data_IF_028300302343
#
_entry.id   IF_028300302343
#
_cell.length_a   1.000
_cell.length_b   1.000
_cell.length_c   1.000
_cell.angle_alpha   90.00
_cell.angle_beta   90.00
_cell.angle_gamma   90.00
#
_symmetry.space_group_name_H-M   'P 1'
#
loop_
_entity.id
_entity.type
_entity.pdbx_description
1 polymer ?
#
# COMPACT_ATOMS: atom_id res chain seq x y z
N UNK A 1 55.17 -10.65 -28.10
CA UNK A 1 56.25 -11.53 -27.24
C UNK A 1 56.47 -11.06 -26.08
N UNK A 2 56.07 -12.51 -25.45
CA UNK A 2 56.73 -13.51 -25.19
C UNK A 2 57.51 -13.54 -23.52
N UNK A 3 57.18 -13.80 -22.47
CA UNK A 3 56.95 -15.04 -22.26
C UNK A 3 56.87 -15.49 -20.24
N UNK A 4 56.02 -16.09 -20.23
CA UNK A 4 56.19 -17.35 -18.86
C UNK A 4 57.24 -17.05 -17.94
N UNK A 5 56.45 -17.24 -16.53
CA UNK A 5 56.88 -18.23 -15.76
C UNK A 5 55.86 -19.06 -15.28
N UNK A 6 55.73 -20.93 -15.27
CA UNK A 6 55.05 -21.29 -14.60
C UNK A 6 56.03 -22.25 -13.76
N UNK A 7 55.54 -23.07 -12.65
CA UNK A 7 55.90 -24.07 -12.18
C UNK A 7 55.62 -23.71 -10.41
N UNK A 8 54.89 -24.27 -9.83
CA UNK A 8 54.36 -26.14 -9.83
C UNK A 8 54.59 -26.28 -8.61
N UNK A 9 53.28 -27.49 -8.30
CA UNK A 9 53.04 -28.29 -6.96
C UNK A 9 52.80 -27.95 -5.99
N UNK A 10 52.18 -29.03 -5.76
CA UNK A 10 51.74 -29.30 -3.94
C UNK A 10 50.15 -29.11 -3.34
N UNK A 11 49.31 -30.69 -3.43
CA UNK A 11 48.29 -30.70 -3.28
C UNK A 11 48.10 -31.28 -2.05
N UNK A 12 47.02 -30.78 -1.19
CA UNK A 12 46.36 -31.29 -0.28
C UNK A 12 45.01 -30.69 -0.09
N UNK A 13 43.95 -31.69 -0.96
CA UNK A 13 42.70 -32.01 -0.35
C UNK A 13 42.30 -32.11 1.13
N UNK A 14 41.83 -31.15 1.96
CA UNK A 14 41.57 -31.89 3.26
C UNK A 14 39.76 -31.94 3.19
N UNK A 15 39.33 -33.24 3.36
CA UNK A 15 37.86 -33.21 3.07
C UNK A 15 37.05 -32.87 4.31
N UNK A 16 36.40 -31.80 4.17
CA UNK A 16 35.41 -32.05 5.36
C UNK A 16 34.45 -32.87 5.41
N UNK A 17 34.28 -33.20 6.13
CA UNK A 17 32.96 -33.76 6.55
C UNK A 17 31.83 -33.22 6.08
N UNK A 18 30.93 -33.84 5.70
CA UNK A 18 29.37 -33.45 5.94
C UNK A 18 28.38 -34.59 6.35
N UNK A 19 28.10 -33.92 7.62
CA UNK A 19 27.45 -34.84 8.33
C UNK A 19 25.91 -35.12 7.77
N UNK A 20 25.51 -35.48 7.69
CA UNK A 20 24.27 -36.39 6.57
C UNK A 20 23.64 -36.47 8.38
N UNK A 21 22.94 -36.07 8.52
CA UNK A 21 22.15 -36.11 10.00
C UNK A 21 20.61 -36.77 8.94
N UNK A 22 20.72 -37.76 8.85
CA UNK A 22 19.23 -38.99 8.41
C UNK A 22 18.08 -38.56 9.59
N UNK A 23 17.06 -38.03 9.14
CA UNK A 23 15.97 -37.49 9.44
C UNK A 23 15.36 -38.89 9.39
N UNK A 24 13.94 -39.14 9.85
CA UNK A 24 13.07 -40.06 9.37
C UNK A 24 11.97 -39.50 8.42
N UNK A 25 12.17 -40.36 6.83
CA UNK A 25 11.16 -39.94 6.16
C UNK A 25 9.82 -40.27 6.53
N UNK A 26 8.77 -39.14 7.00
CA UNK A 26 7.66 -39.52 6.69
C UNK A 26 6.70 -38.83 4.97
N UNK A 27 5.78 -39.47 5.05
CA UNK A 27 5.02 -39.36 3.44
C UNK A 27 5.38 -37.97 3.41
N UNK A 28 5.85 -38.33 1.27
CA UNK A 28 5.82 -37.37 0.90
C UNK A 28 4.12 -37.46 0.27
N UNK A 29 3.27 -36.27 1.06
CA UNK A 29 2.26 -35.99 0.40
C UNK A 29 2.65 -34.66 -1.20
N UNK A 30 2.21 -35.94 -1.85
CA UNK A 30 2.53 -34.81 -4.13
C UNK A 30 1.58 -33.79 -3.07
N UNK A 31 1.72 -32.13 -3.08
CA UNK A 31 1.03 -30.96 -3.41
C UNK A 31 0.61 -31.34 -4.75
N UNK A 32 -0.35 -31.88 -5.20
CA UNK A 32 -0.70 -30.91 -6.95
C UNK A 32 -0.06 -29.14 -6.68
N UNK A 33 0.13 -29.22 -7.70
CA UNK A 33 0.25 -27.44 -8.07
C UNK A 33 -1.39 -27.05 -8.24
N UNK A 34 -1.89 -26.24 -7.27
CA UNK A 34 -2.89 -26.16 -6.95
C UNK A 34 -3.72 -24.68 -7.93
N UNK A 35 -4.18 -24.99 -9.02
CA UNK A 35 -4.53 -23.88 -9.96
C UNK A 35 -5.15 -22.69 -9.01
N UNK A 36 -4.49 -21.13 -9.74
CA UNK A 36 -4.46 -19.89 -8.88
C UNK A 36 -5.88 -19.59 -8.82
N UNK A 37 -7.24 -20.31 -10.31
CA UNK A 37 -8.33 -19.40 -10.42
C UNK A 37 -8.86 -20.27 -9.39
N UNK A 38 -8.73 -21.80 -9.39
CA UNK A 38 -9.90 -22.63 -8.06
C UNK A 38 -9.14 -22.11 -6.84
N UNK A 39 -8.20 -21.91 -6.59
CA UNK A 39 -8.11 -21.40 -4.88
C UNK A 39 -8.60 -19.44 -4.77
N UNK A 40 -8.57 -18.97 -6.06
CA UNK A 40 -9.35 -17.60 -5.22
C UNK A 40 -10.76 -17.56 -5.50
N UNK A 41 -11.32 -18.73 -6.41
CA UNK A 41 -12.84 -18.80 -6.33
C UNK A 41 -13.19 -19.23 -4.76
N UNK A 42 -12.40 -20.02 -4.09
CA UNK A 42 -12.67 -20.67 -2.77
C UNK A 42 -12.60 -19.81 -2.31
N UNK A 43 -11.78 -19.02 -1.95
CA UNK A 43 -11.52 -17.90 -1.27
C UNK A 43 -13.27 -17.03 -1.13
N UNK A 44 -13.52 -16.46 -2.40
CA UNK A 44 -14.12 -15.74 -2.55
C UNK A 44 -15.61 -16.38 -1.87
N UNK A 45 -15.84 -18.00 -2.70
CA UNK A 45 -17.00 -18.29 -1.69
C UNK A 45 -17.14 -18.64 -0.40
N UNK A 46 -16.10 -19.01 0.40
CA UNK A 46 -16.03 -19.13 1.57
C UNK A 46 -16.11 -17.31 2.57
N UNK A 47 -15.79 -16.86 1.88
CA UNK A 47 -16.35 -15.02 2.09
C UNK A 47 -17.52 -14.58 1.93
N UNK A 48 -18.27 -15.09 0.71
CA UNK A 48 -19.55 -14.78 0.56
C UNK A 48 -20.41 -15.78 1.36
N UNK A 49 -20.23 -16.65 2.05
CA UNK A 49 -21.14 -17.51 2.71
C UNK A 49 -20.64 -17.27 4.47
N UNK A 50 -20.03 -16.04 4.69
CA UNK A 50 -19.72 -15.90 5.95
C UNK A 50 -18.58 -16.52 6.78
N UNK A 51 -17.94 -17.26 6.08
CA UNK A 51 -16.80 -18.15 6.86
C UNK A 51 -15.31 -17.43 6.81
N UNK A 52 -15.08 -16.64 8.50
CA UNK A 52 -14.00 -16.33 8.65
C UNK A 52 -12.70 -17.05 8.69
N UNK A 53 -11.46 -16.51 8.61
CA UNK A 53 -10.33 -17.77 7.81
C UNK A 53 -9.66 -16.73 8.97
N UNK A 54 -9.73 -16.90 10.41
CA UNK A 54 -8.80 -16.85 11.35
C UNK A 54 -7.99 -14.99 11.43
N UNK A 55 -6.93 -15.07 11.95
CA UNK A 55 -6.41 -14.01 11.51
C UNK A 55 -6.03 -13.54 10.26
N UNK A 56 -6.98 -13.24 9.61
CA UNK A 56 -7.29 -13.17 7.98
C UNK A 56 -6.01 -12.12 7.77
N UNK A 57 -5.07 -12.72 6.36
CA UNK A 57 -3.96 -11.63 6.04
C UNK A 57 -4.39 -10.89 5.38
N UNK A 58 -4.03 -9.46 5.47
CA UNK A 58 -4.51 -8.18 5.28
C UNK A 58 -4.55 -8.25 3.38
N UNK A 59 -3.60 -9.36 3.13
CA UNK A 59 -3.25 -9.32 1.27
C UNK A 59 -2.95 -10.58 0.99
N UNK A 60 -3.62 -11.16 0.11
CA UNK A 60 -3.52 -12.68 -0.33
C UNK A 60 -3.14 -12.48 -1.93
N UNK A 61 -1.84 -13.32 -2.32
CA UNK A 61 -1.75 -12.74 -3.91
C UNK A 61 -1.69 -14.29 -4.17
N UNK A 62 -1.78 -14.31 -5.54
CA UNK A 62 -1.69 -15.08 -6.69
C UNK A 62 -0.95 -14.80 -7.92
N UNK A 63 0.31 -15.54 -8.52
CA UNK A 63 0.38 -15.59 -9.34
C UNK A 63 -0.27 -15.97 -10.95
N UNK A 64 -1.15 -15.06 -11.81
CA UNK A 64 -2.15 -14.85 -12.36
C UNK A 64 -2.09 -14.46 -13.71
N UNK A 65 -1.58 -15.11 -14.69
CA UNK A 65 -1.40 -14.81 -16.35
C UNK A 65 -2.87 -14.13 -16.76
N UNK A 66 -2.69 -13.14 -18.14
CA UNK A 66 -3.57 -13.16 -18.57
C UNK A 66 -4.58 -13.52 -18.80
N UNK A 67 -5.19 -14.84 -19.27
CA UNK A 67 -5.88 -15.42 -19.81
C UNK A 67 -6.37 -16.56 -18.53
N UNK A 68 -5.60 -16.69 -17.63
CA UNK A 68 -6.42 -17.39 -16.28
C UNK A 68 -7.18 -15.96 -15.45
N UNK A 69 -6.40 -14.86 -15.62
CA UNK A 69 -7.41 -13.50 -15.13
C UNK A 69 -8.66 -13.59 -16.24
N UNK A 70 -8.39 -13.57 -17.36
CA UNK A 70 -9.74 -13.79 -18.07
C UNK A 70 -10.90 -14.62 -17.76
N UNK A 71 -10.08 -16.00 -17.55
CA UNK A 71 -11.06 -17.19 -17.09
C UNK A 71 -11.67 -16.61 -15.82
N UNK A 72 -11.20 -16.69 -14.64
CA UNK A 72 -11.43 -15.92 -13.55
C UNK A 72 -12.65 -15.33 -13.36
N UNK A 73 -12.82 -14.28 -14.73
CA UNK A 73 -13.73 -12.96 -14.35
C UNK A 73 -14.82 -13.39 -15.34
N UNK A 74 -14.49 -14.71 -15.98
CA UNK A 74 -15.48 -15.03 -16.77
C UNK A 74 -16.25 -15.95 -16.15
N UNK A 75 -15.77 -16.64 -15.17
CA UNK A 75 -16.46 -17.50 -14.09
C UNK A 75 -17.71 -17.29 -13.30
N UNK A 76 -16.78 -15.81 -12.47
CA UNK A 76 -17.37 -14.76 -11.69
C UNK A 76 -18.46 -14.35 -12.16
N UNK A 77 -18.13 -13.80 -13.54
CA UNK A 77 -19.62 -13.36 -14.15
C UNK A 77 -20.81 -14.32 -14.41
N UNK A 78 -20.94 -15.58 -14.16
CA UNK A 78 -21.53 -16.74 -14.94
C UNK A 78 -22.61 -16.96 -13.40
N UNK A 79 -21.76 -16.43 -12.48
CA UNK A 79 -22.89 -16.45 -11.08
C UNK A 79 -23.05 -15.12 -10.64
N UNK A 80 -24.35 -14.86 -10.24
CA UNK A 80 -24.68 -13.47 -10.35
C UNK A 80 -25.27 -13.07 -8.98
N UNK A 81 -24.59 -14.18 -7.87
CA UNK A 81 -24.55 -13.98 -6.63
C UNK A 81 -23.34 -14.01 -5.88
N UNK A 82 -22.48 -14.70 -7.02
CA UNK A 82 -21.00 -14.29 -6.83
C UNK A 82 -20.46 -13.31 -7.31
N UNK A 83 -20.70 -12.53 -8.30
CA UNK A 83 -21.00 -11.34 -9.40
C UNK A 83 -20.77 -10.21 -8.50
N UNK A 84 -22.57 -10.45 -7.96
CA UNK A 84 -22.50 -9.36 -7.03
C UNK A 84 -21.54 -8.64 -6.09
N UNK A 85 -21.45 -9.76 -5.25
CA UNK A 85 -20.33 -9.80 -3.91
C UNK A 85 -18.57 -9.33 -4.42
N UNK A 86 -18.48 -9.77 -5.58
CA UNK A 86 -17.37 -9.67 -6.27
C UNK A 86 -17.37 -7.69 -6.63
N UNK A 87 -18.04 -8.04 -7.40
CA UNK A 87 -18.00 -6.25 -7.65
C UNK A 87 -18.59 -5.16 -6.40
N UNK A 88 -18.65 -5.41 -5.30
CA UNK A 88 -19.45 -4.71 -4.05
C UNK A 88 -17.96 -4.44 -3.47
N UNK A 89 -17.94 -5.76 -2.75
CA UNK A 89 -17.39 -6.08 -1.75
C UNK A 89 -15.66 -6.38 -1.49
N UNK A 90 -15.44 -6.87 -2.81
CA UNK A 90 -14.27 -7.51 -2.92
C UNK A 90 -13.27 -6.00 -3.21
N UNK A 91 -11.96 -5.90 -2.47
CA UNK A 91 -11.23 -5.49 -3.31
C UNK A 91 -10.08 -6.26 -3.83
N UNK A 92 -9.40 -5.81 -4.69
CA UNK A 92 -8.98 -6.55 -5.23
C UNK A 92 -7.78 -5.44 -6.78
N UNK A 93 -6.40 -6.43 -6.52
CA UNK A 93 -5.72 -5.66 -7.36
C UNK A 93 -5.32 -6.61 -8.82
N UNK A 94 -4.84 -6.14 -9.81
CA UNK A 94 -4.45 -6.88 -11.02
C UNK A 94 -3.64 -6.35 -11.87
N UNK A 95 -2.36 -6.90 -11.93
CA UNK A 95 -0.87 -6.36 -12.69
C UNK A 95 -1.18 -7.24 -13.93
N UNK A 96 -1.75 -7.38 -14.85
CA UNK A 96 -1.15 -8.19 -16.29
C UNK A 96 0.87 -7.66 -16.73
N UNK A 97 1.55 -6.89 -15.90
CA UNK A 97 2.50 -7.05 -16.28
C UNK A 97 3.37 -7.58 -15.28
N UNK A 98 3.12 -7.88 -14.07
CA UNK A 98 3.33 -8.50 -12.77
C UNK A 98 2.97 -9.94 -13.13
N UNK A 99 1.81 -10.18 -13.82
CA UNK A 99 0.98 -11.27 -13.45
C UNK A 99 0.38 -12.03 -12.35
N UNK A 100 0.36 -10.71 -11.11
CA UNK A 100 -0.27 -10.68 -9.85
C UNK A 100 -1.52 -10.29 -9.62
N UNK A 101 -2.85 -11.30 -9.41
CA UNK A 101 -3.77 -10.90 -8.46
C UNK A 101 -3.82 -11.40 -7.07
N UNK A 102 -4.29 -10.14 -6.89
CA UNK A 102 -4.32 -10.06 -5.00
C UNK A 102 -5.90 -9.55 -4.84
N UNK A 103 -6.39 -10.31 -3.47
CA UNK A 103 -7.44 -9.88 -2.51
C UNK A 103 -6.92 -9.09 -1.45
N UNK A 104 -6.98 -8.07 -1.41
CA UNK A 104 -6.82 -7.08 -0.33
C UNK A 104 -8.18 -7.04 0.97
N UNK A 105 -7.87 -7.21 2.56
CA UNK A 105 -8.86 -7.09 3.48
C UNK A 105 -8.11 -6.05 4.10
N UNK A 106 -8.94 -4.89 4.15
CA UNK A 106 -8.90 -4.12 5.04
C UNK A 106 -9.23 -4.04 6.83
N UNK A 107 -8.23 -4.08 7.31
CA UNK A 107 -8.68 -3.94 8.90
C UNK A 107 -9.09 -2.59 9.53
N UNK A 108 -9.46 -2.92 10.79
CA UNK A 108 -10.27 -1.70 11.28
C UNK A 108 -9.16 -0.32 11.22
N UNK A 109 -8.02 -0.83 11.83
CA UNK A 109 -6.73 0.15 12.39
C UNK A 109 -6.10 0.43 10.90
N UNK A 110 -6.06 -0.63 9.87
CA UNK A 110 -5.69 0.29 8.19
C UNK A 110 -6.60 1.55 8.13
N UNK A 111 -8.05 1.21 8.26
CA UNK A 111 -9.34 2.59 7.48
C UNK A 111 -9.16 3.31 8.48
N UNK A 112 -8.73 3.41 9.78
CA UNK A 112 -8.62 4.84 10.49
C UNK A 112 -7.32 5.46 10.66
N UNK A 113 -6.64 4.40 10.57
CA UNK A 113 -5.29 5.10 10.32
C UNK A 113 -5.24 6.05 9.33
N UNK A 114 -5.46 5.28 8.06
CA UNK A 114 -5.47 6.21 6.52
C UNK A 114 -6.78 7.15 6.29
N UNK A 115 -7.91 7.10 7.23
CA UNK A 115 -8.34 8.45 7.45
C UNK A 115 -8.12 9.34 7.80
N UNK A 116 -7.28 9.30 9.21
CA UNK A 116 -6.70 10.23 9.78
C UNK A 116 -5.65 10.80 8.77
N UNK A 117 -4.85 10.25 8.04
CA UNK A 117 -3.94 10.94 7.32
C UNK A 117 -4.00 11.60 6.30
N UNK A 118 -5.30 11.03 5.35
CA UNK A 118 -6.04 11.73 4.35
C UNK A 118 -6.89 13.07 4.96
N UNK A 119 -7.41 12.88 6.07
CA UNK A 119 -8.46 14.31 6.80
C UNK A 119 -6.86 15.37 7.30
N UNK A 120 -5.86 14.32 7.61
CA UNK A 120 -5.33 15.70 7.80
C UNK A 120 -4.24 16.44 6.88
N UNK A 121 -4.04 15.63 5.21
CA UNK A 121 -3.56 15.86 4.40
C UNK A 121 -4.88 17.29 3.25
N UNK A 122 -5.65 17.03 3.89
CA UNK A 122 -7.33 17.92 3.49
C UNK A 122 -7.18 18.95 4.38
N UNK A 123 -7.19 19.11 5.49
CA UNK A 123 -7.80 19.84 6.35
C UNK A 123 -6.28 21.22 6.26
N UNK A 124 -5.02 20.22 5.98
CA UNK A 124 -3.91 21.32 5.56
C UNK A 124 -4.24 22.25 3.98
N UNK A 125 -4.53 21.69 3.31
CA UNK A 125 -4.94 22.02 1.98
C UNK A 125 -5.88 23.08 2.06
N UNK A 126 -7.34 22.79 2.64
CA UNK A 126 -8.46 23.64 3.26
C UNK A 126 -7.59 25.11 3.82
N UNK A 127 -7.02 25.09 5.15
CA UNK A 127 -6.20 25.74 5.76
C UNK A 127 -5.11 26.75 4.75
N UNK A 128 -4.74 26.00 4.07
CA UNK A 128 -3.98 26.77 2.88
C UNK A 128 -4.99 27.85 1.95
N UNK A 129 -5.75 27.31 1.52
CA UNK A 129 -7.47 27.89 0.63
C UNK A 129 -7.60 29.06 1.20
N UNK A 130 -7.71 28.91 2.46
CA UNK A 130 -8.29 29.93 3.14
C UNK A 130 -7.18 31.01 3.91
N UNK A 131 -6.31 30.92 3.49
CA UNK A 131 -4.75 31.92 3.15
C UNK A 131 -4.37 32.18 1.77
N UNK A 132 -5.16 31.80 0.49
CA UNK A 132 -4.63 32.40 -0.46
C UNK A 132 -4.49 33.88 -0.73
N UNK A 133 -3.14 34.00 -1.49
CA UNK A 133 -3.08 35.24 -1.69
C UNK A 133 -4.14 35.89 -2.75
N UNK A 134 -4.35 35.18 -3.83
CA UNK A 134 -5.32 35.86 -4.54
C UNK A 134 -6.36 34.69 -5.17
N UNK A 135 -7.02 34.42 -6.20
CA UNK A 135 -8.19 34.02 -6.55
C UNK A 135 -7.45 32.21 -7.28
N UNK A 136 -6.61 32.79 -7.68
CA UNK A 136 -5.44 31.77 -8.57
C UNK A 136 -5.04 30.54 -7.76
N UNK A 137 -4.36 31.00 -6.41
CA UNK A 137 -4.02 30.35 -5.54
C UNK A 137 -5.26 29.26 -5.04
N UNK A 138 -6.09 30.75 -4.68
CA UNK A 138 -7.41 29.47 -3.89
C UNK A 138 -8.11 28.76 -4.74
N UNK A 139 -8.21 28.82 -5.91
CA UNK A 139 -8.86 28.35 -6.97
C UNK A 139 -7.92 27.01 -7.28
N UNK A 140 -6.87 26.68 -7.40
CA UNK A 140 -5.79 25.43 -7.44
C UNK A 140 -5.77 24.63 -6.19
N UNK A 141 -6.16 24.83 -4.43
CA UNK A 141 -5.40 24.59 -3.84
C UNK A 141 -7.39 23.55 -3.88
N UNK A 142 -8.13 24.34 -3.83
CA UNK A 142 -9.95 24.12 -3.61
C UNK A 142 -9.86 22.85 -5.37
N UNK A 143 -8.91 22.51 -5.64
CA UNK A 143 -9.75 21.72 -6.71
C UNK A 143 -8.53 20.27 -6.55
N UNK A 144 -7.70 20.46 -5.93
CA UNK A 144 -7.38 19.47 -4.88
C UNK A 144 -8.51 18.53 -3.92
N UNK A 145 -8.75 17.18 -4.22
CA UNK A 145 -9.82 16.79 -3.39
C UNK A 145 -9.15 14.94 -3.20
N UNK A 146 -9.26 14.41 -2.05
CA UNK A 146 -9.48 12.97 -1.56
C UNK A 146 -10.23 12.34 -2.51
N UNK A 147 -9.95 11.45 -3.31
CA UNK A 147 -10.54 10.28 -4.39
C UNK A 147 -10.79 8.59 -3.18
N UNK A 148 -10.26 8.89 -1.96
CA UNK A 148 -10.42 7.90 -1.21
C UNK A 148 -9.27 6.28 -1.74
N UNK A 149 -10.19 5.37 -1.95
CA UNK A 149 -9.78 4.10 -2.20
C UNK A 149 -10.20 3.78 -3.71
N UNK A 150 -10.18 4.62 -4.56
CA UNK A 150 -11.17 4.76 -5.94
C UNK A 150 -10.42 3.91 -6.76
N UNK A 151 -10.89 2.57 -7.64
CA UNK A 151 -9.74 2.09 -8.47
C UNK A 151 -9.63 3.10 -9.82
N UNK A 152 -8.16 2.90 -9.97
CA UNK A 152 -7.26 3.41 -11.02
C UNK A 152 -7.02 2.31 -12.32
N UNK A 153 -7.28 2.39 -13.32
CA UNK A 153 -7.22 2.13 -14.11
C UNK A 153 -5.41 1.81 -14.67
N UNK A 154 -4.87 0.28 -14.93
CA UNK A 154 -3.85 0.04 -15.68
C UNK A 154 -3.55 0.61 -17.19
N UNK A 155 -3.34 1.02 -17.60
CA UNK A 155 -3.35 1.43 -18.91
C UNK A 155 -2.23 1.20 -19.80
N UNK A 156 -2.31 0.25 -21.07
CA UNK A 156 -1.00 0.12 -21.54
C UNK A 156 -1.22 0.30 -23.56
N UNK A 157 -0.49 0.61 -24.12
CA UNK A 157 -0.90 1.23 -25.12
C UNK A 157 -2.40 1.30 -25.92
N UNK A 158 -3.23 2.20 -24.64
CA UNK A 158 -4.66 2.85 -24.63
C UNK A 158 -5.52 1.99 -24.44
N UNK A 159 -5.24 0.59 -23.87
CA UNK A 159 -5.98 -0.35 -23.80
C UNK A 159 -5.87 -0.71 -22.00
N UNK A 160 -7.17 -0.40 -21.37
CA UNK A 160 -7.22 -0.75 -19.69
C UNK A 160 -7.29 -2.52 -19.96
N UNK A 161 -5.50 -3.18 -19.11
CA UNK A 161 -5.05 -4.44 -19.06
C UNK A 161 -5.32 -4.85 -17.57
N UNK A 162 -5.65 -3.83 -16.48
CA UNK A 162 -5.69 -4.39 -15.47
C UNK A 162 -6.53 -3.00 -14.66
N UNK A 163 -6.48 -2.82 -12.57
CA UNK A 163 -6.63 -1.85 -12.01
C UNK A 163 -5.74 -2.28 -10.66
N UNK A 164 -5.68 -1.59 -10.22
CA UNK A 164 -5.10 -1.12 -8.77
C UNK A 164 -6.31 -0.29 -7.82
N UNK A 165 -6.43 -0.90 -6.87
CA UNK A 165 -7.45 0.17 -5.71
C UNK A 165 -6.72 0.80 -4.17
N UNK A 166 -6.02 2.19 -4.44
CA UNK A 166 -5.30 2.74 -3.58
C UNK A 166 -5.80 2.45 -2.59
N UNK A 167 -4.63 2.58 -1.13
CA UNK A 167 -5.29 2.95 -0.16
C UNK A 167 -5.78 4.49 0.44
N UNK A 168 -5.20 5.50 -0.56
CA UNK A 168 -5.64 6.55 -0.83
C UNK A 168 -4.98 7.77 -1.74
N UNK A 169 -5.55 8.55 -2.39
CA UNK A 169 -5.25 9.44 -3.28
C UNK A 169 -5.92 10.82 -3.88
N UNK A 170 -5.40 11.52 -3.97
CA UNK A 170 -5.69 12.97 -4.43
C UNK A 170 -5.32 12.96 -5.32
N UNK A 171 -6.35 13.80 -6.70
CA UNK A 171 -6.25 14.30 -7.94
C UNK A 171 -7.19 15.66 -7.17
N UNK A 172 -6.80 16.46 -8.67
CA UNK A 172 -7.57 17.93 -9.04
C UNK A 172 -8.84 17.25 -9.53
N UNK A 173 -9.59 18.25 -9.27
CA UNK A 173 -11.02 17.57 -10.37
C UNK A 173 -10.85 17.59 -11.87
N UNK A 174 -11.37 16.88 -11.88
CA UNK A 174 -11.58 16.27 -13.52
C UNK A 174 -10.36 15.62 -14.24
N UNK A 175 -9.26 15.31 -13.14
CA UNK A 175 -8.29 14.38 -13.51
C UNK A 175 -8.71 12.93 -14.21
N UNK A 176 -8.02 12.18 -14.88
CA UNK A 176 -8.62 10.98 -14.91
C UNK A 176 -7.66 9.96 -14.28
N UNK A 177 -6.52 10.38 -13.75
CA UNK A 177 -5.49 9.90 -12.71
C UNK A 177 -5.15 10.61 -11.59
N UNK A 178 -4.87 9.99 -10.39
CA UNK A 178 -3.93 11.08 -9.38
C UNK A 178 -2.99 11.25 -9.42
N UNK A 179 -3.25 12.66 -8.36
CA UNK A 179 -1.51 13.11 -8.87
C UNK A 179 -0.50 12.31 -7.93
N UNK A 180 -1.14 12.16 -6.84
CA UNK A 180 -0.67 11.38 -5.32
C UNK A 180 -1.46 10.41 -4.71
N UNK A 181 -0.89 9.08 -4.55
CA UNK A 181 -0.86 8.06 -4.49
C UNK A 181 -0.57 7.77 -2.91
N UNK A 182 -1.49 7.22 -1.94
CA UNK A 182 -1.12 6.83 -0.45
C UNK A 182 -1.21 5.22 -0.79
N UNK A 183 -0.16 4.40 -0.62
CA UNK A 183 -0.14 2.76 -0.20
C UNK A 183 0.38 2.72 1.27
N UNK A 184 -0.22 1.18 1.62
CA UNK A 184 -0.35 1.05 3.59
C UNK A 184 0.62 -0.94 3.40
N UNK A 185 1.33 -0.67 3.74
CA UNK A 185 2.05 -2.41 3.33
C UNK A 185 2.33 -2.73 4.40
N UNK A 186 1.72 -4.32 4.77
CA UNK A 186 2.27 -5.00 5.93
C UNK A 186 3.22 -5.68 5.12
N UNK A 187 4.43 -5.62 5.57
CA UNK A 187 5.72 -6.45 5.02
C UNK A 187 5.51 -7.11 3.93
N UNK A 188 4.80 -7.27 3.05
CA UNK A 188 4.61 -8.44 1.65
C UNK A 188 4.15 -7.44 0.55
N UNK A 189 3.59 -6.03 0.66
CA UNK A 189 3.49 -5.64 -0.72
C UNK A 189 4.93 -5.05 -1.04
N UNK A 190 5.21 -5.05 -2.41
CA UNK A 190 6.42 -4.80 -2.97
C UNK A 190 6.11 -3.14 -3.59
N UNK A 191 6.39 -2.45 -2.59
CA UNK A 191 6.03 -0.65 -3.05
C UNK A 191 6.52 -0.02 -3.93
N UNK A 192 7.80 -0.92 -4.18
CA UNK A 192 8.78 0.23 -5.63
C UNK A 192 7.80 -0.39 -6.53
N UNK A 193 7.77 -1.89 -6.47
CA UNK A 193 7.19 -2.60 -7.83
C UNK A 193 5.49 -1.49 -7.74
N UNK A 194 4.93 -1.63 -6.99
CA UNK A 194 3.52 -0.95 -6.91
C UNK A 194 3.78 0.76 -7.22
N UNK A 195 4.60 1.55 -7.00
CA UNK A 195 5.32 2.91 -7.47
C UNK A 195 5.12 3.05 -8.88
N UNK A 196 5.71 1.77 -9.31
CA UNK A 196 6.40 1.86 -10.54
C UNK A 196 5.24 1.53 -11.68
N UNK A 197 4.49 0.81 -10.90
CA UNK A 197 2.79 0.69 -11.99
C UNK A 197 2.22 2.10 -11.88
N UNK A 198 1.74 2.74 -10.72
CA UNK A 198 1.24 4.00 -10.76
C UNK A 198 1.84 5.04 -11.83
N UNK A 199 3.17 5.05 -11.29
CA UNK A 199 3.79 5.74 -12.04
C UNK A 199 4.32 6.28 -13.83
N UNK A 200 4.60 4.79 -14.01
CA UNK A 200 4.47 4.29 -15.30
C UNK A 200 3.22 4.39 -16.55
N UNK A 201 2.48 3.32 -16.01
CA UNK A 201 1.21 3.58 -16.59
C UNK A 201 0.29 4.73 -16.44
N UNK A 202 0.75 5.67 -16.15
CA UNK A 202 -0.43 6.99 -16.08
C UNK A 202 0.65 7.99 -17.06
N UNK A 203 1.39 7.93 -17.45
CA UNK A 203 2.68 8.39 -18.20
C UNK A 203 2.89 9.41 -17.29
N UNK A 204 3.61 9.23 -16.07
CA UNK A 204 3.91 10.71 -14.64
C UNK A 204 2.42 11.59 -14.64
N UNK A 205 1.43 11.45 -14.70
CA UNK A 205 0.76 12.15 -13.84
C UNK A 205 0.06 11.15 -12.63
N UNK A 206 0.15 10.27 -12.16
CA UNK A 206 0.72 10.43 -10.84
C UNK A 206 2.20 10.69 -10.82
N UNK A 207 2.10 11.50 -9.72
CA UNK A 207 3.64 12.05 -9.91
C UNK A 207 4.27 12.01 -8.04
N UNK A 208 3.40 11.30 -7.59
CA UNK A 208 3.84 11.33 -5.89
C UNK A 208 2.94 9.51 -5.61
N UNK A 209 4.05 8.63 -5.05
CA UNK A 209 3.22 7.53 -4.56
C UNK A 209 4.32 7.18 -3.27
N UNK A 210 3.35 7.38 -1.94
CA UNK A 210 3.73 7.40 -0.84
C UNK A 210 2.86 6.12 -0.50
N UNK A 211 4.56 5.39 0.20
CA UNK A 211 4.55 3.88 0.80
C UNK A 211 4.44 4.01 2.29
N UNK A 212 3.48 3.69 2.98
CA UNK A 212 3.27 3.58 4.75
C UNK A 212 3.98 2.50 4.87
N UNK A 213 4.85 1.56 5.13
CA UNK A 213 4.77 0.10 5.61
C UNK A 213 5.11 0.12 7.08
N UNK A 214 4.07 -0.59 7.60
CA UNK A 214 3.44 -0.38 9.21
C UNK A 214 3.51 -2.23 9.44
N UNK A 215 4.00 -2.35 10.67
CA UNK A 215 4.45 -3.81 11.17
C UNK A 215 3.26 -4.42 12.13
N UNK A 216 2.26 -4.21 11.73
CA UNK A 216 0.63 -5.18 12.34
C UNK A 216 0.33 -6.30 12.49
N UNK A 217 0.17 -6.82 13.58
CA UNK A 217 -0.17 -7.67 13.53
C UNK A 217 0.37 -9.15 14.08
N UNK A 218 1.90 -8.95 13.63
CA UNK A 218 2.87 -10.29 13.16
C UNK A 218 3.30 -10.31 15.31
N UNK A 219 3.58 -9.27 15.61
CA UNK A 219 4.31 -9.35 16.79
C UNK A 219 3.65 -7.98 18.39
N UNK A 220 3.64 -8.14 19.45
CA UNK A 220 3.23 -6.70 20.04
C UNK A 220 5.04 -6.26 20.25
N UNK A 221 5.69 -7.23 19.98
CA UNK A 221 7.61 -6.49 20.19
C UNK A 221 7.61 -5.72 19.02
N UNK A 222 7.22 -5.31 17.94
CA UNK A 222 7.26 -4.29 16.91
C UNK A 222 6.38 -3.82 16.65
N UNK A 223 6.40 -2.64 16.40
CA UNK A 223 5.80 -1.72 16.42
C UNK A 223 6.48 -0.27 15.55
N UNK A 224 7.50 -1.14 14.72
CA UNK A 224 7.89 0.09 13.66
C UNK A 224 7.50 0.46 12.51
N UNK A 225 7.33 1.65 11.87
CA UNK A 225 6.52 1.80 10.88
C UNK A 225 7.44 2.74 9.97
N UNK A 226 7.33 2.88 8.60
CA UNK A 226 8.36 3.32 7.86
C UNK A 226 7.70 4.17 6.40
N UNK A 227 8.23 5.24 6.29
CA UNK A 227 7.68 5.86 4.91
C UNK A 227 8.62 5.95 4.00
N UNK A 228 8.24 5.11 2.52
CA UNK A 228 8.93 5.32 1.60
C UNK A 228 7.97 6.29 0.43
N UNK A 229 8.80 7.23 -0.41
CA UNK A 229 8.32 8.47 -1.14
C UNK A 229 9.02 8.07 -2.81
N UNK A 230 8.44 8.11 -3.71
CA UNK A 230 9.00 7.75 -5.12
C UNK A 230 7.66 9.46 -5.89
N UNK A 231 8.76 9.84 -6.64
CA UNK A 231 8.43 10.61 -7.45
C UNK A 231 8.50 10.10 -9.09
N UNK A 232 7.83 11.06 -9.98
CA UNK A 232 7.44 10.74 -11.35
C UNK A 232 8.89 12.01 -11.75
N UNK A 233 9.75 11.22 -12.56
CA UNK A 233 10.73 11.85 -13.32
C UNK A 233 10.70 11.61 -14.67
N UNK A 234 11.40 12.92 -15.68
CA UNK A 234 10.50 12.92 -16.86
C UNK A 234 12.12 12.31 -17.40
N UNK A 235 12.55 11.82 -18.42
CA UNK A 235 13.64 11.23 -19.20
C UNK A 235 13.40 11.77 -20.75
N UNK A 236 14.21 11.58 -21.23
CA UNK A 236 14.31 11.78 -23.16
C UNK A 236 15.61 10.68 -23.03
N UNK A 237 15.27 9.90 -23.88
CA UNK A 237 16.37 8.88 -24.40
C UNK A 237 16.23 8.36 -26.11
N UNK A 238 16.81 8.89 -26.89
CA UNK A 238 16.50 8.78 -28.37
C UNK A 238 15.71 9.51 -28.63
N UNK A 239 14.97 10.63 -28.37
CA UNK A 239 14.14 11.91 -28.47
C UNK A 239 12.71 11.20 -28.61
N UNK A 240 12.78 10.38 -27.45
CA UNK A 240 11.84 9.78 -26.66
C UNK A 240 11.61 10.20 -25.48
N UNK A 241 10.11 11.09 -25.10
CA UNK A 241 10.43 11.15 -23.53
C UNK A 241 9.45 9.97 -22.75
N UNK A 242 10.38 9.83 -21.94
CA UNK A 242 9.63 8.49 -21.03
C UNK A 242 9.61 9.26 -19.38
N UNK A 243 9.15 8.33 -18.09
CA UNK A 243 9.32 8.62 -17.08
C UNK A 243 9.53 7.55 -16.50
N UNK A 244 10.08 7.34 -15.38
CA UNK A 244 10.49 6.26 -14.12
C UNK A 244 9.60 7.02 -12.66
N UNK A 245 10.35 6.13 -12.05
CA UNK A 245 9.60 6.12 -10.49
C UNK A 245 11.01 6.33 -9.79
N UNK A 246 11.17 7.55 -9.45
CA UNK A 246 12.63 8.38 -8.61
C UNK A 246 12.61 7.84 -7.03
N UNK A 247 12.97 7.15 -6.59
CA UNK A 247 12.95 6.86 -4.84
C UNK A 247 13.67 8.09 -4.56
N UNK A 248 12.89 8.91 -3.65
CA UNK A 248 13.20 9.86 -3.04
C UNK A 248 13.12 10.02 -1.02
N UNK A 249 12.70 9.52 -0.90
CA UNK A 249 12.85 8.98 0.82
C UNK A 249 12.65 7.34 1.21
N UNK A 250 13.74 6.57 1.41
CA UNK A 250 13.41 5.29 1.51
C UNK A 250 13.92 4.45 3.16
N UNK A 251 12.24 4.36 3.20
CA UNK A 251 12.57 3.86 4.62
C UNK A 251 12.54 4.70 5.51
N UNK A 252 12.61 5.78 5.75
CA UNK A 252 12.24 6.72 6.60
C UNK A 252 11.22 6.35 8.01
N UNK A 253 12.21 5.64 8.93
CA UNK A 253 11.04 5.47 10.48
C UNK A 253 10.19 6.32 10.94
N UNK A 254 8.93 6.25 10.96
CA UNK A 254 8.70 7.45 12.18
C UNK A 254 8.02 6.68 12.99
N UNK A 255 8.01 5.45 13.92
CA UNK A 255 7.61 5.26 14.57
C UNK A 255 8.87 3.74 14.71
N UNK A 256 9.55 3.58 16.05
CA UNK A 256 10.45 2.45 16.24
C UNK A 256 10.08 1.51 16.63
N UNK A 257 10.68 0.27 16.77
CA UNK A 257 10.32 -0.96 17.46
C UNK A 257 9.66 -0.80 18.40
N UNK A 258 10.09 0.03 19.44
CA UNK A 258 9.45 0.32 20.52
C UNK A 258 7.90 1.10 20.63
N UNK A 259 7.94 1.32 19.87
CA UNK A 259 6.90 2.36 19.18
C UNK A 259 6.31 3.85 19.64
N UNK A 260 7.57 3.99 20.07
CA UNK A 260 8.20 5.52 20.34
C UNK A 260 8.33 6.48 18.90
N UNK A 261 8.16 7.60 18.83
CA UNK A 261 7.69 8.46 17.06
C UNK A 261 9.22 9.11 17.23
N UNK A 262 9.63 9.03 15.81
CA UNK A 262 10.62 9.41 15.49
C UNK A 262 10.42 11.31 16.04
N UNK A 263 11.28 11.92 16.84
CA UNK A 263 11.00 13.36 17.09
C UNK A 263 11.74 14.38 16.93
N UNK A 264 12.40 13.62 15.26
CA UNK A 264 13.25 14.59 14.34
C UNK A 264 12.25 16.10 13.54
N UNK A 265 12.31 16.88 14.11
CA UNK A 265 11.25 17.99 13.07
C UNK A 265 11.46 17.83 11.61
N UNK A 266 12.32 16.75 11.21
CA UNK A 266 12.55 16.83 9.72
C UNK A 266 11.78 15.51 9.26
N UNK A 267 11.81 14.62 10.08
CA UNK A 267 10.87 13.40 9.70
C UNK A 267 9.45 13.58 9.43
N UNK A 268 8.90 12.79 8.83
CA UNK A 268 7.80 12.60 8.51
C UNK A 268 6.80 12.86 7.40
N UNK A 269 5.79 12.98 6.57
CA UNK A 269 5.05 12.60 5.42
C UNK A 269 5.57 13.80 5.05
N UNK A 270 6.01 14.23 3.70
CA UNK A 270 5.87 15.38 3.09
C UNK A 270 5.64 15.30 1.72
N UNK A 271 4.64 16.72 1.11
CA UNK A 271 4.22 16.28 0.19
C UNK A 271 4.67 17.72 -0.42
N UNK A 272 4.99 17.70 -1.63
CA UNK A 272 5.27 19.02 -2.11
C UNK A 272 3.80 19.69 -3.24
N UNK A 273 3.18 20.94 -2.97
CA UNK A 273 2.82 20.90 -4.05
C UNK A 273 2.24 20.82 -5.35
N UNK A 274 3.84 21.15 -5.60
CA UNK A 274 4.27 20.74 -6.99
C UNK A 274 3.75 18.71 -7.47
N UNK A 275 3.45 18.26 -6.39
CA UNK A 275 3.20 16.95 -6.02
C UNK A 275 1.35 16.91 -6.96
N UNK A 276 0.93 17.64 -6.44
CA UNK A 276 -0.52 17.92 -6.81
C UNK A 276 -0.71 18.58 -8.11
N UNK A 277 0.56 18.93 -8.90
CA UNK A 277 0.42 19.76 -10.48
C UNK A 277 0.32 18.62 -11.08
N UNK A 278 -0.56 18.34 -12.48
CA UNK A 278 -0.62 18.10 -13.67
C UNK A 278 -0.83 19.29 -14.40
N UNK A 279 0.45 19.83 -14.73
CA UNK A 279 0.84 21.03 -15.63
C UNK A 279 0.80 22.40 -14.74
N UNK A 280 0.00 23.28 -14.98
CA UNK A 280 0.45 24.80 -14.68
C UNK A 280 -0.23 24.79 -12.79
N UNK A 281 0.47 25.17 -12.52
CA UNK A 281 0.85 25.91 -10.65
C UNK A 281 0.83 27.60 -10.47
N UNK A 282 0.32 27.65 -9.53
CA UNK A 282 0.66 29.43 -9.68
C UNK A 282 2.66 29.46 -8.60
N UNK A 283 2.85 30.20 -9.16
CA UNK A 283 4.25 30.36 -8.65
C UNK A 283 4.69 30.29 -7.35
N UNK A 284 3.91 31.22 -6.84
CA UNK A 284 3.32 31.37 -5.76
C UNK A 284 3.34 30.40 -4.15
N UNK A 285 3.12 29.31 -5.15
CA UNK A 285 2.92 28.24 -4.86
C UNK A 285 3.98 27.04 -4.33
N UNK A 286 4.99 27.34 -5.07
CA UNK A 286 6.23 25.98 -5.82
C UNK A 286 7.20 26.50 -3.92
N UNK A 287 7.43 25.34 -4.31
CA UNK A 287 8.32 25.04 -2.79
C UNK A 287 7.03 24.84 -1.18
N UNK A 288 6.05 25.47 -1.61
CA UNK A 288 4.87 25.10 -0.15
C UNK A 288 4.65 23.39 -0.31
N UNK A 289 4.51 23.21 0.75
CA UNK A 289 4.08 21.64 1.34
C UNK A 289 3.29 21.28 2.21
N UNK A 290 2.86 20.19 2.28
CA UNK A 290 1.78 19.57 3.24
C UNK A 290 3.04 18.41 4.28
N UNK A 291 3.01 19.01 5.21
CA UNK A 291 3.51 18.29 6.38
C UNK A 291 2.65 17.60 7.38
N UNK A 292 3.11 16.16 7.79
CA UNK A 292 2.38 15.41 8.97
C UNK A 292 3.72 15.45 9.69
N UNK A 293 3.74 15.96 10.65
CA UNK A 293 5.36 14.87 11.15
C UNK A 293 5.12 13.38 12.22
N UNK A 294 6.21 12.92 11.91
CA UNK A 294 6.39 11.46 12.42
C UNK A 294 5.84 11.25 13.93
N UNK A 295 5.91 12.27 14.68
CA UNK A 295 5.29 12.09 16.58
C UNK A 295 3.40 12.06 15.75
N UNK A 296 2.88 12.84 15.11
CA UNK A 296 1.85 13.01 14.27
C UNK A 296 0.93 11.55 13.50
N UNK A 297 1.82 11.12 12.75
CA UNK A 297 1.27 9.77 12.04
C UNK A 297 1.96 8.73 13.33
N UNK A 298 2.63 8.16 14.16
CA UNK A 298 2.84 7.45 15.16
C UNK A 298 1.79 7.15 15.94
N UNK A 299 1.03 8.77 16.69
CA UNK A 299 0.04 8.87 17.50
C UNK A 299 -1.36 8.59 16.84
N UNK A 300 -1.46 8.97 15.43
CA UNK A 300 -2.33 7.89 14.55
C UNK A 300 -2.92 6.49 15.10
N UNK A 301 -1.40 5.86 14.67
CA UNK A 301 -1.24 4.44 14.93
C UNK A 301 -1.36 3.50 16.21
N UNK A 302 -0.93 4.56 17.05
CA UNK A 302 -0.65 4.40 18.95
C UNK A 302 -2.59 4.53 19.05
N UNK A 303 -3.26 5.56 18.79
CA UNK A 303 -4.69 5.32 18.72
C UNK A 303 -5.32 4.47 18.43
N UNK A 304 -5.13 3.97 16.95
CA UNK A 304 -5.31 2.98 16.53
C UNK A 304 -5.61 1.33 16.82
N UNK A 305 -4.74 1.21 17.37
CA UNK A 305 -4.03 0.08 18.46
C UNK A 305 -4.36 0.05 19.74
N UNK A 306 -4.61 1.06 20.20
CA UNK A 306 -5.55 1.42 21.76
C UNK A 306 -7.27 1.23 21.83
N UNK A 307 -7.23 1.43 20.39
CA UNK A 307 -8.80 1.35 20.29
C UNK A 307 -9.30 0.12 19.48
N UNK A 308 -10.03 -0.50 20.67
CA UNK A 308 -10.34 -1.93 20.57
C UNK A 308 -11.79 -2.16 19.93
N UNK A 309 -12.49 -2.64 18.59
CA UNK A 309 -13.57 -2.38 17.98
C UNK A 309 -14.73 -3.34 18.71
N UNK A 310 -15.77 -2.84 19.47
CA UNK A 310 -16.80 -3.66 20.33
C UNK A 310 -16.10 -3.79 21.94
N UNK A 311 -14.98 -3.11 22.50
CA UNK A 311 -14.84 -2.98 24.12
C UNK A 311 -15.64 -2.35 24.23
N UNK A 312 -17.34 -2.30 25.45
CA UNK A 312 -17.31 -1.39 26.18
C UNK A 312 -17.00 -1.53 27.28
N UNK A 313 -16.00 0.08 26.81
CA UNK A 313 -15.80 1.09 28.27
C UNK A 313 -16.93 1.50 28.50
N UNK A 314 -18.15 1.13 29.64
CA UNK A 314 -18.88 1.60 30.49
C UNK A 314 -18.35 3.01 31.49
N UNK A 315 -18.66 3.62 31.27
CA UNK A 315 -18.73 4.85 32.35
C UNK A 315 -19.07 4.20 33.48
N UNK A 316 -18.69 4.54 34.57
CA UNK A 316 -19.02 4.50 36.24
C UNK A 316 -20.40 4.74 36.08
N UNK A 317 -21.17 5.70 35.76
CA UNK A 317 -22.17 5.97 35.70
C UNK A 317 -23.24 5.03 35.06
N UNK A 318 -22.91 4.04 33.98
CA UNK A 318 -23.60 3.06 33.15
C UNK A 318 -23.00 1.73 33.71
N UNK A 319 -22.44 1.71 35.04
CA UNK A 319 -21.64 0.36 35.43
C UNK A 319 -22.94 0.18 36.77
N UNK A 320 -22.94 1.53 37.19
CA UNK A 320 -24.34 1.93 38.33
C UNK A 320 -25.55 1.92 37.72
N UNK A 321 -25.65 1.35 36.61
CA UNK A 321 -27.02 0.80 35.75
C UNK A 321 -27.48 -0.55 35.69
N UNK A 322 -26.39 -1.25 35.84
CA UNK A 322 -26.28 -2.88 35.45
C UNK A 322 -26.51 -2.89 37.01
N UNK A 323 -25.33 -2.45 37.75
CA UNK A 323 -25.56 -3.42 39.14
C UNK A 323 -26.87 -2.39 39.57
N UNK A 324 -27.71 -2.82 39.99
CA UNK A 324 -29.39 -2.32 40.64
C UNK A 324 -29.10 -2.54 42.17
N UNK A 325 -28.57 -1.65 42.73
CA UNK A 325 -28.55 -1.35 44.22
C UNK A 325 -30.13 -1.27 44.31
N UNK A 326 -30.59 -2.18 45.32
CA UNK A 326 -32.26 -1.62 45.68
C UNK A 326 -31.70 -0.34 46.35
N UNK A 327 -32.48 0.49 46.78
CA UNK A 327 -33.00 1.28 47.14
C UNK A 327 -33.53 1.05 48.87
N UNK A 328 -32.87 1.32 49.72
CA UNK A 328 -32.73 1.15 51.14
C UNK A 328 -34.15 2.55 51.43
#
# INVERSE_FOLDING_TARGET
MASSYLDGYGSSASEKSISLCETPLTPQTSTESSNPVTEILQLLQRRLSGISIGEEEPWIEWKLNPSAYDELIHIIKQDERLCSYFEAEVRFDYSPTTNKFAVRMPSESHDVFLRRVDKDIGEQLDYMAAKAKDAEEKSFLKTIMSKGSTDIPLIHHGQKLGKRSPDGQFARERANFPAVVIEMAYSHKNLPEIADEYILRSRGRTKCVIGLDVYYGKSPVNKTARLSKWAAESFVHNGQEGVWAALRVDKQEFRYKDGTPNNSPAAGLRIGLEDFAIGDMPTSLLGKEIFISAATLAGYLDWTEETTPGEVIWSEREEGLLLGKPKQ
#
